data_IF_657930017252
#
_entry.id   IF_657930017252
#
_cell.length_a   1.000
_cell.length_b   1.000
_cell.length_c   1.000
_cell.angle_alpha   90.00
_cell.angle_beta   90.00
_cell.angle_gamma   90.00
#
_symmetry.space_group_name_H-M   'P 1'
#
loop_
_entity.id
_entity.type
_entity.pdbx_description
1 polymer ?
#
# COMPACT_ATOMS: atom_id res chain seq x y z
N UNK A 1 -50.05 -6.93 8.23
CA UNK A 1 -49.78 -5.62 7.05
C UNK A 1 -47.91 -5.41 7.42
N UNK A 2 -47.22 -5.02 7.07
CA UNK A 2 -46.29 -5.74 6.09
C UNK A 2 -45.36 -5.42 7.22
N UNK A 3 -44.18 -5.86 6.89
CA UNK A 3 -42.32 -6.20 7.45
C UNK A 3 -42.09 -4.88 6.97
N UNK A 4 -41.34 -3.77 7.37
CA UNK A 4 -40.61 -3.25 7.83
C UNK A 4 -39.34 -3.22 7.12
N UNK A 5 -38.82 -3.81 6.21
CA UNK A 5 -37.84 -4.13 5.73
C UNK A 5 -37.05 -3.08 5.92
N UNK A 6 -36.74 -2.07 6.90
CA UNK A 6 -35.98 -1.27 6.58
C UNK A 6 -34.71 -1.30 5.80
N UNK A 7 -34.56 -0.78 4.97
CA UNK A 7 -34.11 -0.76 3.82
C UNK A 7 -32.68 0.17 4.34
N UNK A 8 -31.48 -0.58 4.41
CA UNK A 8 -30.11 -0.66 4.40
C UNK A 8 -29.59 1.12 4.33
N UNK A 9 -29.39 1.98 5.13
CA UNK A 9 -28.83 3.29 3.81
C UNK A 9 -27.57 2.66 3.86
N UNK A 10 -26.85 3.08 2.59
CA UNK A 10 -25.89 2.83 1.75
C UNK A 10 -24.86 3.16 3.47
N UNK A 11 -24.31 2.23 3.90
CA UNK A 11 -22.92 2.73 4.58
C UNK A 11 -22.29 3.31 4.52
N UNK A 12 -21.58 4.85 4.98
CA UNK A 12 -20.91 5.42 4.59
C UNK A 12 -19.65 4.61 4.28
N UNK A 13 -18.43 4.70 3.43
CA UNK A 13 -17.38 3.63 3.07
C UNK A 13 -16.58 3.44 4.69
N UNK A 14 -16.32 2.97 5.43
CA UNK A 14 -15.50 2.94 6.52
C UNK A 14 -14.13 2.50 6.21
N UNK A 15 -13.25 3.02 6.99
CA UNK A 15 -11.74 2.71 7.08
C UNK A 15 -12.13 1.30 8.09
N UNK A 16 -10.69 -0.07 8.07
CA UNK A 16 -10.75 -0.15 9.24
C UNK A 16 -10.63 0.05 10.36
N UNK A 17 -11.10 -0.87 11.73
CA UNK A 17 -10.84 -0.24 13.08
C UNK A 17 -10.36 -1.30 13.60
N UNK A 18 -9.69 -2.39 12.93
CA UNK A 18 -8.62 -3.06 14.20
C UNK A 18 -8.13 -4.30 12.67
N UNK A 19 -7.34 -4.76 13.31
CA UNK A 19 -6.11 -5.87 12.37
C UNK A 19 -6.80 -6.37 11.72
N UNK A 20 -8.08 -6.97 12.54
CA UNK A 20 -8.79 -8.08 11.84
C UNK A 20 -9.96 -7.91 11.19
N UNK A 21 -10.46 -6.52 10.56
CA UNK A 21 -11.75 -5.99 10.25
C UNK A 21 -12.05 -6.28 8.80
N UNK A 22 -11.99 -7.57 8.77
CA UNK A 22 -11.93 -8.20 6.94
C UNK A 22 -13.62 -7.21 6.23
N UNK A 23 -14.34 -7.13 6.99
CA UNK A 23 -15.48 -6.76 6.85
C UNK A 23 -15.63 -5.25 6.18
N UNK A 24 -14.39 -4.56 6.93
CA UNK A 24 -14.45 -3.21 6.25
C UNK A 24 -13.68 -2.72 5.03
N UNK A 25 -12.38 -3.91 4.99
CA UNK A 25 -11.58 -3.78 3.91
C UNK A 25 -12.64 -4.80 2.33
N UNK A 26 -13.87 -5.85 2.81
CA UNK A 26 -14.63 -6.10 1.62
C UNK A 26 -15.48 -5.13 1.58
N UNK A 27 -15.73 -3.97 2.14
CA UNK A 27 -16.91 -2.90 1.67
C UNK A 27 -16.06 -1.91 0.89
N UNK A 28 -14.70 -1.81 1.10
CA UNK A 28 -13.75 -1.19 0.50
C UNK A 28 -13.77 -1.38 -1.20
N UNK A 29 -13.55 -2.43 -0.95
CA UNK A 29 -13.33 -3.37 -2.15
C UNK A 29 -14.58 -2.91 -3.08
N UNK A 30 -15.75 -1.98 -2.90
CA UNK A 30 -16.85 -1.94 -4.19
C UNK A 30 -16.04 -0.22 -4.44
N UNK A 31 -15.32 0.23 -4.25
CA UNK A 31 -15.45 1.86 -4.27
C UNK A 31 -15.02 1.47 -5.88
N UNK A 32 -14.98 3.25 -6.01
CA UNK A 32 -14.35 3.44 -7.73
C UNK A 32 -13.03 4.44 -6.91
N UNK A 33 -12.44 4.48 -8.10
CA UNK A 33 -11.05 5.42 -7.78
C UNK A 33 -10.97 6.46 -6.46
N UNK A 34 -12.26 7.49 -7.61
CA UNK A 34 -12.67 8.48 -6.72
C UNK A 34 -12.68 8.73 -5.26
N UNK A 35 -13.21 7.60 -5.13
CA UNK A 35 -13.79 7.72 -3.39
C UNK A 35 -12.46 7.13 -2.58
N UNK A 36 -12.12 5.86 -3.26
CA UNK A 36 -11.27 5.26 -2.09
C UNK A 36 -9.97 6.28 -2.29
N UNK A 37 -9.71 7.13 -3.69
CA UNK A 37 -8.18 8.54 -3.40
C UNK A 37 -8.69 9.02 -2.10
N UNK A 38 -9.23 9.47 -0.98
CA UNK A 38 -8.85 10.00 0.01
C UNK A 38 -8.40 9.14 1.20
N UNK A 39 -8.99 8.20 0.79
CA UNK A 39 -8.99 6.88 2.04
C UNK A 39 -6.94 6.70 1.71
N UNK A 40 -6.72 6.59 1.01
CA UNK A 40 -5.21 6.49 0.68
C UNK A 40 -4.24 5.80 1.64
N UNK A 41 -4.23 7.63 2.01
CA UNK A 41 -2.93 7.58 3.22
C UNK A 41 -3.05 7.41 4.19
N UNK A 42 -4.74 6.45 4.53
CA UNK A 42 -4.78 5.89 5.73
C UNK A 42 -5.14 4.58 5.74
N UNK A 43 -5.31 4.05 4.75
CA UNK A 43 -5.07 2.58 4.00
C UNK A 43 -3.72 2.00 4.10
N UNK A 44 -2.44 2.69 4.06
CA UNK A 44 -0.97 2.89 3.98
C UNK A 44 -0.75 2.51 5.37
N UNK A 45 -1.66 2.75 6.43
CA UNK A 45 -0.53 2.86 7.84
C UNK A 45 -0.92 1.02 7.93
N UNK A 46 -2.19 0.54 7.41
CA UNK A 46 -2.62 -0.95 7.69
C UNK A 46 -1.10 -1.59 7.12
N UNK A 47 -0.01 -1.44 6.67
CA UNK A 47 0.83 -1.56 5.88
C UNK A 47 1.93 -1.82 6.80
N UNK A 48 1.92 -0.76 8.66
CA UNK A 48 2.99 -0.65 9.32
C UNK A 48 3.50 -2.68 9.92
N UNK A 49 2.99 -3.54 10.12
CA UNK A 49 2.84 -4.72 10.20
C UNK A 49 2.68 -5.86 9.80
N UNK A 50 3.21 -6.62 8.65
CA UNK A 50 2.90 -7.83 7.90
C UNK A 50 1.77 -8.67 8.88
N UNK A 51 2.20 -8.91 10.28
CA UNK A 51 1.42 -9.76 11.20
C UNK A 51 0.22 -9.52 11.42
N UNK A 52 -0.63 -8.32 10.75
CA UNK A 52 -1.78 -8.02 10.82
C UNK A 52 -2.71 -8.74 9.70
N UNK A 53 -3.71 -9.15 10.14
CA UNK A 53 -4.21 -10.42 9.51
C UNK A 53 -5.18 -9.64 8.30
N UNK A 54 -5.45 -8.62 8.32
CA UNK A 54 -5.82 -7.60 6.86
C UNK A 54 -4.70 -7.30 6.38
N UNK A 55 -3.32 -7.23 6.63
CA UNK A 55 -2.18 -6.14 5.55
C UNK A 55 -2.51 -6.94 4.14
N UNK A 56 -2.08 -7.95 3.91
CA UNK A 56 -2.35 -8.77 2.67
C UNK A 56 -3.89 -8.81 2.02
N UNK A 57 -4.83 -8.28 2.60
CA UNK A 57 -6.48 -7.98 2.06
C UNK A 57 -6.68 -6.73 1.81
N UNK A 58 -5.17 -5.76 2.19
CA UNK A 58 -5.23 -4.29 2.11
C UNK A 58 -4.16 -3.59 0.91
N UNK A 59 -3.12 -4.28 0.68
CA UNK A 59 -2.25 -4.73 -0.60
C UNK A 59 -3.10 -4.90 -1.80
N UNK A 60 -3.92 -6.07 -1.56
CA UNK A 60 -4.61 -6.22 -2.64
C UNK A 60 -5.97 -5.08 -2.87
N UNK A 61 -6.20 -4.49 -2.14
CA UNK A 61 -7.02 -3.33 -2.02
C UNK A 61 -6.44 -2.09 -2.80
N UNK A 62 -5.24 -1.77 -2.48
CA UNK A 62 -4.55 -0.87 -3.17
C UNK A 62 -3.83 -1.01 -4.47
N UNK A 63 -3.27 -2.32 -4.56
CA UNK A 63 -2.70 -2.72 -5.40
C UNK A 63 -3.45 -2.56 -7.57
N UNK A 64 -5.28 -2.28 -6.55
CA UNK A 64 -6.04 -2.13 -7.55
C UNK A 64 -6.32 -0.76 -8.30
N UNK A 65 -5.85 0.28 -7.77
CA UNK A 65 -5.52 1.29 -7.74
C UNK A 65 -3.99 1.97 -7.80
N UNK A 66 -3.70 1.32 -8.90
CA UNK A 66 -1.81 1.70 -8.68
C UNK A 66 -1.81 2.96 -8.95
N UNK A 67 -2.27 3.69 -10.00
CA UNK A 67 -2.43 4.93 -10.15
C UNK A 67 -2.45 6.36 -9.63
N UNK A 68 -3.15 5.77 -8.35
CA UNK A 68 -3.14 6.59 -7.37
C UNK A 68 -2.34 6.46 -5.88
N UNK A 69 -1.39 5.82 -6.39
CA UNK A 69 -0.13 4.85 -5.25
C UNK A 69 0.95 5.67 -4.88
N UNK A 70 0.96 6.49 -6.15
CA UNK A 70 2.68 7.19 -6.22
C UNK A 70 2.69 8.38 -5.46
N UNK A 71 2.25 9.06 -5.12
CA UNK A 71 2.84 10.22 -3.96
C UNK A 71 2.59 9.90 -3.22
N UNK A 72 1.39 8.47 -2.50
CA UNK A 72 1.49 8.25 -1.26
C UNK A 72 2.28 7.22 -0.81
N UNK A 73 2.46 6.46 -1.73
CA UNK A 73 3.89 5.79 -1.34
C UNK A 73 4.98 6.35 -1.20
N UNK A 74 5.24 7.35 -1.78
CA UNK A 74 6.93 8.38 -2.17
C UNK A 74 6.47 9.07 -0.50
N UNK A 75 5.61 9.33 -0.11
CA UNK A 75 5.71 9.97 1.38
C UNK A 75 6.20 9.24 2.22
N UNK A 76 5.37 8.28 2.57
CA UNK A 76 5.81 7.04 3.33
C UNK A 76 7.23 6.01 3.35
N UNK A 77 7.92 6.51 2.05
CA UNK A 77 9.42 6.31 1.25
C UNK A 77 10.50 7.56 1.78
N UNK A 78 9.75 8.58 2.30
CA UNK A 78 10.49 9.39 2.33
C UNK A 78 10.26 9.82 4.24
N UNK A 79 9.73 8.97 5.12
CA UNK A 79 9.58 9.13 6.18
C UNK A 79 10.83 8.56 7.27
N UNK A 80 10.49 7.92 8.58
CA UNK A 80 11.14 7.84 9.52
C UNK A 80 10.55 6.53 10.00
N UNK A 81 9.41 5.42 9.76
CA UNK A 81 8.95 4.69 9.95
C UNK A 81 9.60 3.42 9.23
N UNK A 82 10.64 2.94 9.63
CA UNK A 82 11.47 1.80 8.87
C UNK A 82 10.52 0.65 8.25
N UNK A 83 9.72 0.21 9.81
CA UNK A 83 9.32 -1.05 9.41
C UNK A 83 8.22 -1.20 8.37
N UNK A 84 7.60 0.40 8.02
CA UNK A 84 6.79 0.66 7.29
C UNK A 84 7.24 0.64 6.15
N UNK A 85 8.56 1.48 5.80
CA UNK A 85 9.28 1.80 4.57
C UNK A 85 9.53 -0.04 4.31
N UNK A 86 9.94 -0.77 4.88
CA UNK A 86 10.44 -1.70 4.73
C UNK A 86 9.14 -2.85 4.07
N UNK A 87 8.17 -2.76 4.63
CA UNK A 87 7.27 -3.47 4.29
C UNK A 87 6.14 -2.83 2.69
N UNK A 88 6.37 -1.56 2.83
CA UNK A 88 5.71 -0.83 1.74
C UNK A 88 6.90 -1.19 0.37
N UNK A 89 8.20 -0.96 0.66
CA UNK A 89 9.06 -1.43 -0.73
C UNK A 89 8.57 -2.91 -0.58
N UNK A 90 9.34 -4.12 0.23
CA UNK A 90 9.22 -5.18 -0.02
C UNK A 90 7.87 -5.86 -0.72
N UNK A 91 6.77 -5.41 0.06
CA UNK A 91 5.38 -6.13 -0.34
C UNK A 91 4.19 -5.45 -1.36
N UNK A 92 4.37 -3.56 -1.58
CA UNK A 92 3.55 -3.22 -2.33
C UNK A 92 4.20 -2.80 -3.32
N UNK A 93 5.55 -2.44 -3.16
CA UNK A 93 6.15 -1.75 -4.98
C UNK A 93 6.66 -2.51 -5.74
N UNK A 94 7.52 -3.38 -5.10
CA UNK A 94 8.15 -4.72 -5.84
C UNK A 94 6.96 -5.40 -6.53
N UNK A 95 6.48 -6.35 -5.19
CA UNK A 95 5.08 -7.78 -5.51
C UNK A 95 3.75 -6.76 -6.69
N UNK A 96 3.29 -5.84 -6.08
CA UNK A 96 2.04 -5.55 -6.19
C UNK A 96 1.96 -4.05 -7.40
N UNK A 97 2.92 -3.40 -7.52
CA UNK A 97 3.08 -2.20 -8.45
C UNK A 97 3.13 -2.51 -10.03
N UNK A 98 2.31 -2.06 -10.35
CA UNK A 98 2.94 -2.11 -12.28
C UNK A 98 4.37 -1.51 -12.50
N UNK A 99 5.33 -1.80 -13.63
CA UNK A 99 5.97 -0.92 -14.23
C UNK A 99 6.33 0.25 -14.38
N UNK A 100 5.26 0.89 -14.85
CA UNK A 100 5.40 2.48 -14.76
C UNK A 100 5.18 3.12 -13.42
N UNK A 101 4.21 2.46 -12.62
CA UNK A 101 4.07 2.81 -10.88
C UNK A 101 5.32 2.73 -10.32
N UNK A 102 6.54 1.97 -10.61
CA UNK A 102 7.66 1.59 -9.97
C UNK A 102 8.43 2.66 -10.38
N UNK A 103 8.33 3.11 -11.79
CA UNK A 103 9.30 3.97 -12.58
C UNK A 103 9.12 4.97 -12.01
N UNK A 104 7.75 5.69 -11.63
CA UNK A 104 7.73 7.05 -11.03
C UNK A 104 8.13 7.44 -9.67
N UNK A 105 8.62 5.83 -8.83
CA UNK A 105 9.18 6.05 -7.50
C UNK A 105 11.20 5.85 -7.87
N UNK A 106 11.52 5.76 -8.78
CA UNK A 106 12.44 5.32 -9.16
C UNK A 106 13.64 6.33 -8.19
N UNK A 107 13.24 7.57 -8.23
CA UNK A 107 14.06 8.38 -7.74
C UNK A 107 14.86 7.83 -5.94
N UNK A 108 13.33 7.12 -5.22
CA UNK A 108 13.17 7.20 -4.00
C UNK A 108 14.17 5.72 -3.58
N UNK A 109 13.92 5.04 -4.58
CA UNK A 109 14.45 3.08 -4.75
C UNK A 109 15.71 3.23 -4.91
N UNK A 110 16.08 4.59 -6.01
CA UNK A 110 18.26 4.49 -5.87
C UNK A 110 18.44 5.05 -4.96
N UNK A 111 17.82 5.86 -4.23
CA UNK A 111 18.54 6.87 -3.19
C UNK A 111 18.16 5.49 -1.97
N UNK A 112 18.00 4.36 -1.53
CA UNK A 112 17.68 3.57 -0.67
C UNK A 112 18.52 2.18 -1.23
N UNK A 113 18.58 2.02 -2.33
CA UNK A 113 19.77 1.10 -2.90
C UNK A 113 20.75 1.91 -2.89
N UNK A 114 21.24 3.03 -2.87
CA UNK A 114 22.91 3.52 -3.20
C UNK A 114 23.61 4.21 -1.83
N UNK A 115 22.42 4.73 -1.24
CA UNK A 115 22.18 5.57 0.10
C UNK A 115 21.49 5.16 1.46
N UNK A 116 21.56 3.65 1.59
CA UNK A 116 20.96 3.97 2.63
C UNK A 116 21.30 4.31 4.15
N UNK A 117 19.96 4.30 4.88
CA UNK A 117 19.93 4.09 6.63
C UNK A 117 20.71 3.03 7.06
N UNK A 118 21.36 3.29 8.25
CA UNK A 118 21.47 1.80 8.93
C UNK A 118 20.11 0.64 9.24
N UNK A 119 18.88 1.38 9.22
CA UNK A 119 17.77 0.86 9.79
C UNK A 119 17.44 0.32 8.13
N UNK A 120 17.08 0.39 7.22
CA UNK A 120 17.01 0.74 5.39
C UNK A 120 18.01 -1.11 5.19
N UNK A 121 19.01 -1.26 5.75
CA UNK A 121 20.11 -2.25 5.88
C UNK A 121 19.65 -2.93 6.73
N UNK A 122 19.16 -3.09 8.17
CA UNK A 122 18.58 -4.16 9.33
C UNK A 122 17.59 -4.62 8.53
N UNK A 123 16.59 -3.66 7.97
CA UNK A 123 14.83 -4.42 7.18
C UNK A 123 15.21 -4.48 6.17
N UNK A 124 16.59 -5.03 5.64
CA UNK A 124 16.50 -5.46 3.84
C UNK A 124 15.87 -4.56 2.88
N UNK A 125 15.65 -3.62 3.21
CA UNK A 125 15.00 -2.45 2.13
C UNK A 125 16.27 -1.85 1.32
N UNK A 126 17.55 -2.07 1.31
CA UNK A 126 18.49 -1.71 0.30
C UNK A 126 18.14 -2.99 -0.71
N UNK A 127 18.05 -4.44 -0.48
CA UNK A 127 17.89 -5.41 -1.00
C UNK A 127 16.81 -5.54 -1.97
N UNK A 128 15.73 -5.49 -1.26
CA UNK A 128 14.37 -5.17 -2.15
C UNK A 128 14.45 -4.11 -2.75
N UNK A 129 14.53 -2.55 -2.83
CA UNK A 129 15.15 -1.73 -3.78
C UNK A 129 16.15 -1.60 -4.95
N UNK A 130 16.90 -2.43 -5.00
CA UNK A 130 17.69 -2.92 -5.89
C UNK A 130 17.53 -3.98 -6.48
N UNK A 131 16.79 -5.16 -6.29
CA UNK A 131 15.89 -6.16 -7.20
C UNK A 131 14.88 -5.23 -8.17
N UNK A 132 14.01 -4.73 -7.11
CA UNK A 132 13.06 -3.74 -8.09
C UNK A 132 13.77 -2.57 -9.16
N UNK A 133 15.03 -1.98 -9.38
CA UNK A 133 15.91 -1.47 -9.88
C UNK A 133 15.89 -2.24 -11.02
N UNK A 134 16.91 -3.43 -10.81
CA UNK A 134 17.55 -4.38 -11.18
C UNK A 134 16.69 -4.58 -12.97
N UNK A 135 15.23 -4.96 -12.02
CA UNK A 135 14.27 -5.35 -13.12
C UNK A 135 13.49 -4.74 -13.84
N UNK A 136 13.98 -3.27 -13.87
CA UNK A 136 13.27 -2.44 -14.55
C UNK A 136 14.27 -2.11 -15.63
N UNK A 137 15.39 -2.53 -15.05
CA UNK A 137 16.98 -2.43 -16.13
C UNK A 137 16.61 -3.52 -17.21
N UNK A 138 16.71 -4.54 -16.70
CA UNK A 138 16.38 -5.54 -17.75
C UNK A 138 15.38 -5.63 -18.76
N UNK A 139 14.30 -4.93 -18.49
CA UNK A 139 13.38 -5.24 -19.20
C UNK A 139 12.78 -3.82 -19.84
N UNK A 140 13.72 -3.27 -20.40
CA UNK A 140 14.00 -2.13 -21.15
C UNK A 140 14.37 -2.56 -22.25
#
# INVERSE_FOLDING_TARGET
MPDVITASSPREPRLPKGKSDYEAVEQLNALSSTEIEPLIPELLTWLQDVNWPIFSPVLDLLARHPRLLVEPVRRVLQGDDDAWIAYCVGNLVKDRLPREQQISLKLELERIANNPTDAEKEWEVQDDAQEVLNVLETRA
#
